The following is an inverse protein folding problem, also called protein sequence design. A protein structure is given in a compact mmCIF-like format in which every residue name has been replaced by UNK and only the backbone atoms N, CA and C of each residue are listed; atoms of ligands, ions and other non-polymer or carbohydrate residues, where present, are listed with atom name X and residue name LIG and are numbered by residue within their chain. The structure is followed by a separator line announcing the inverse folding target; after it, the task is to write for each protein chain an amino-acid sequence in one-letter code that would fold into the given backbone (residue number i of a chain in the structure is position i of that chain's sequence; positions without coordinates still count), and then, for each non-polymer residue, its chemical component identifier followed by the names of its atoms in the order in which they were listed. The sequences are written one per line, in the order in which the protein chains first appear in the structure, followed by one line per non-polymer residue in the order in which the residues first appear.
data_IF_944296056702
#
_entry.id   IF_944296056702
#
_cell.length_a   1.000
_cell.length_b   1.000
_cell.length_c   1.000
_cell.angle_alpha   90.00
_cell.angle_beta   90.00
_cell.angle_gamma   90.00
#
_symmetry.space_group_name_H-M   'P 1'
#
loop_
_entity.id
_entity.type
_entity.pdbx_description
1 polymer ?
#
# COMPACT_ATOMS: atom_id res chain seq x y z
N UNK A 1 34.22 2.57 4.47
CA UNK A 1 34.66 1.69 3.56
C UNK A 1 33.78 1.56 3.06
N UNK A 2 33.56 2.06 1.79
CA UNK A 2 31.88 2.00 1.11
C UNK A 2 31.49 0.83 0.19
N UNK A 3 30.59 0.32 0.57
CA UNK A 3 30.84 -1.38 0.50
C UNK A 3 30.47 -1.90 -1.17
N UNK A 4 30.83 -0.87 -2.00
CA UNK A 4 30.20 -1.11 -3.61
C UNK A 4 31.12 -0.42 -4.58
N UNK A 5 32.27 -0.88 -4.88
CA UNK A 5 33.10 -0.48 -6.22
C UNK A 5 32.29 -1.62 -7.43
N UNK A 6 30.94 -2.02 -7.22
CA UNK A 6 30.46 -2.59 -8.01
C UNK A 6 29.49 -2.39 -8.40
N UNK A 7 28.66 -1.67 -9.47
CA UNK A 7 27.76 -1.31 -10.04
C UNK A 7 26.63 -2.34 -10.03
N UNK A 8 25.46 -1.95 -9.59
CA UNK A 8 24.54 -3.29 -9.73
C UNK A 8 23.13 -2.94 -10.36
N UNK A 9 22.90 -4.16 -11.28
CA UNK A 9 22.06 -4.40 -12.11
C UNK A 9 20.39 -4.49 -11.80
N UNK A 10 20.08 -3.50 -12.02
CA UNK A 10 18.23 -3.97 -11.83
C UNK A 10 17.26 -4.06 -12.45
N UNK A 11 17.07 -4.89 -12.78
CA UNK A 11 15.75 -5.14 -14.17
C UNK A 11 14.76 -5.03 -13.07
N UNK A 12 13.53 -4.23 -13.64
CA UNK A 12 12.36 -3.54 -13.80
C UNK A 12 11.19 -4.70 -14.85
N UNK A 13 10.37 -5.06 -14.23
CA UNK A 13 9.69 -5.87 -14.97
C UNK A 13 8.68 -5.19 -15.29
N UNK A 14 8.38 -5.55 -16.59
CA UNK A 14 7.59 -4.67 -17.60
C UNK A 14 6.52 -5.45 -18.45
N UNK A 15 5.25 -5.31 -18.41
CA UNK A 15 4.05 -6.37 -18.81
C UNK A 15 3.11 -5.40 -18.98
N UNK A 16 2.24 -5.70 -19.83
CA UNK A 16 0.70 -5.11 -20.21
C UNK A 16 -0.09 -4.65 -18.97
N UNK A 17 -0.59 -3.67 -18.75
CA UNK A 17 -1.25 -3.03 -17.38
C UNK A 17 -0.47 -2.41 -16.29
N UNK A 18 0.60 -2.55 -16.71
CA UNK A 18 1.79 -1.76 -15.39
C UNK A 18 1.21 -0.16 -15.35
N UNK A 19 1.72 -0.13 -13.89
CA UNK A 19 1.46 1.71 -13.37
C UNK A 19 2.29 2.12 -13.60
N UNK A 20 2.44 2.79 -15.04
CA UNK A 20 3.75 3.63 -15.71
C UNK A 20 4.50 4.46 -14.72
N UNK A 21 3.53 4.88 -13.31
CA UNK A 21 4.51 5.75 -12.04
C UNK A 21 5.05 5.04 -11.82
N UNK A 22 4.84 3.72 -11.44
CA UNK A 22 6.00 3.18 -11.04
C UNK A 22 6.86 2.34 -11.47
N UNK A 23 7.01 2.37 -12.73
CA UNK A 23 8.00 1.93 -13.79
C UNK A 23 8.91 2.70 -13.39
N UNK A 24 8.86 4.13 -14.17
CA UNK A 24 9.35 5.17 -14.10
C UNK A 24 9.62 5.73 -13.09
N UNK A 25 9.35 5.95 -11.95
CA UNK A 25 9.50 6.32 -10.79
C UNK A 25 10.78 5.49 -10.08
N UNK A 26 10.90 4.45 -10.47
CA UNK A 26 11.85 3.49 -9.68
C UNK A 26 13.42 3.47 -10.89
N UNK A 27 12.81 3.74 -12.09
CA UNK A 27 14.31 4.70 -12.93
C UNK A 27 15.02 5.40 -12.89
N UNK A 28 13.99 6.41 -12.21
CA UNK A 28 14.20 7.80 -11.65
C UNK A 28 14.86 8.06 -10.60
N UNK A 29 14.48 7.24 -9.59
CA UNK A 29 15.17 7.23 -8.57
C UNK A 29 15.80 6.26 -8.24
N UNK A 30 16.43 5.80 -9.38
CA UNK A 30 18.04 4.98 -9.08
C UNK A 30 19.24 5.99 -10.14
N UNK A 31 18.31 6.54 -11.24
CA UNK A 31 19.37 7.75 -11.88
C UNK A 31 19.57 8.92 -11.12
N UNK A 32 18.77 9.19 -10.09
CA UNK A 32 19.31 10.34 -9.25
C UNK A 32 20.08 9.70 -7.97
N UNK A 33 19.77 8.64 -7.19
CA UNK A 33 21.04 8.01 -6.72
C UNK A 33 23.07 7.75 -7.42
N UNK A 34 22.39 7.92 -8.80
CA UNK A 34 23.88 7.98 -9.56
C UNK A 34 24.20 9.41 -9.92
N UNK A 35 23.26 10.15 -9.91
CA UNK A 35 23.53 11.77 -10.33
C UNK A 35 24.48 12.05 -9.14
N UNK A 36 23.11 11.73 -7.59
CA UNK A 36 23.91 12.36 -6.62
C UNK A 36 25.78 11.69 -6.04
N UNK A 37 26.00 10.71 -6.81
CA UNK A 37 26.91 9.93 -6.20
C UNK A 37 28.06 10.30 -6.96
N UNK A 38 27.90 10.62 -8.03
CA UNK A 38 28.64 11.29 -9.60
C UNK A 38 29.04 12.61 -9.20
N UNK A 39 28.13 13.36 -8.50
CA UNK A 39 28.23 14.94 -7.86
C UNK A 39 29.68 14.69 -6.54
N UNK A 40 28.94 13.81 -5.79
CA UNK A 40 29.57 13.83 -4.43
C UNK A 40 31.58 13.19 -4.40
N UNK A 41 31.40 12.07 -5.33
CA UNK A 41 32.80 11.83 -5.94
C UNK A 41 33.27 12.29 -6.98
N UNK A 42 32.91 13.41 -7.60
CA UNK A 42 33.53 13.68 -8.50
C UNK A 42 34.07 12.74 -9.65
N UNK A 43 33.01 11.66 -9.68
CA UNK A 43 33.92 10.86 -10.86
C UNK A 43 32.24 10.17 -11.85
N UNK A 44 32.52 9.45 -13.09
CA UNK A 44 31.69 9.03 -13.57
C UNK A 44 30.97 7.73 -13.66
N UNK A 45 31.51 7.44 -12.57
CA UNK A 45 31.21 5.73 -11.81
C UNK A 45 29.23 5.46 -11.60
N UNK A 46 29.50 5.19 -12.11
CA UNK A 46 27.52 4.61 -12.28
C UNK A 46 27.23 3.70 -10.61
N UNK A 47 26.17 3.95 -9.94
CA UNK A 47 26.19 2.64 -8.75
C UNK A 47 25.16 1.73 -9.30
N UNK A 48 23.96 2.03 -10.04
CA UNK A 48 23.31 1.27 -10.26
C UNK A 48 22.95 1.42 -12.08
N UNK A 49 23.02 0.39 -12.49
CA UNK A 49 22.47 0.55 -13.97
C UNK A 49 20.93 -0.48 -13.75
N UNK A 50 19.85 0.64 -14.24
CA UNK A 50 18.20 0.04 -14.57
C UNK A 50 18.07 -0.43 -16.03
N UNK A 51 17.45 -1.46 -15.91
CA UNK A 51 16.92 -2.43 -17.40
C UNK A 51 15.21 -2.32 -16.78
N UNK A 52 14.70 -2.16 -18.33
CA UNK A 52 13.57 -2.78 -18.19
C UNK A 52 13.48 -4.06 -19.01
N UNK A 53 12.78 -5.01 -18.24
CA UNK A 53 12.32 -6.47 -18.81
C UNK A 53 11.46 -7.09 -18.63
N UNK A 54 11.04 -8.12 -19.67
CA UNK A 54 9.96 -8.71 -19.53
C UNK A 54 9.29 -9.56 -20.85
N UNK A 55 8.07 -10.39 -21.44
CA UNK A 55 7.91 -10.94 -22.15
C UNK A 55 7.61 -10.54 -23.56
N UNK A 56 7.66 -9.19 -23.76
CA UNK A 56 7.17 -7.91 -24.70
C UNK A 56 8.15 -7.13 -24.87
N UNK A 57 8.80 -7.11 -26.09
CA UNK A 57 10.13 -6.43 -26.50
C UNK A 57 9.68 -4.90 -26.33
N UNK A 58 8.35 -4.47 -26.77
CA UNK A 58 8.08 -2.94 -26.66
C UNK A 58 5.86 -3.35 -26.21
N UNK A 59 6.11 -2.38 -25.06
CA UNK A 59 4.90 -2.15 -23.66
C UNK A 59 4.22 -0.78 -24.53
N UNK A 60 3.36 -0.47 -25.10
CA UNK A 60 2.39 1.05 -25.23
C UNK A 60 1.78 0.86 -23.27
N UNK A 61 2.36 2.32 -23.51
CA UNK A 61 0.81 3.12 -22.24
C UNK A 61 0.32 4.16 -22.55
N UNK A 62 -0.73 4.44 -23.05
CA UNK A 62 -1.33 5.46 -23.51
C UNK A 62 -0.47 6.21 -24.49
N UNK A 63 0.31 7.55 -24.73
CA UNK A 63 0.97 8.27 -25.64
C UNK A 63 2.49 7.57 -25.15
N UNK A 64 3.01 6.42 -24.18
CA UNK A 64 4.61 6.01 -24.17
C UNK A 64 4.79 4.43 -24.48
N UNK A 65 5.51 4.26 -24.72
CA UNK A 65 6.16 3.36 -25.74
C UNK A 65 7.51 2.26 -25.15
N UNK A 66 7.68 1.52 -24.05
CA UNK A 66 8.87 1.05 -23.46
C UNK A 66 9.84 0.12 -24.10
N UNK A 67 11.06 0.29 -24.63
CA UNK A 67 11.27 -0.99 -25.31
C UNK A 67 11.90 -1.67 -23.58
N UNK A 68 11.50 -2.82 -24.09
CA UNK A 68 11.75 -4.06 -22.75
C UNK A 68 12.81 -4.83 -23.46
N UNK A 69 13.83 -5.18 -22.56
CA UNK A 69 14.78 -6.12 -23.11
C UNK A 69 14.40 -7.91 -22.71
N UNK A 70 14.95 -8.49 -23.17
CA UNK A 70 14.45 -10.20 -22.56
C UNK A 70 14.45 -10.38 -21.84
N UNK A 71 14.18 -11.32 -21.21
CA UNK A 71 14.01 -12.04 -19.94
C UNK A 71 15.31 -12.69 -19.43
N UNK A 72 15.85 -11.49 -18.74
CA UNK A 72 17.28 -12.68 -18.11
C UNK A 72 18.08 -12.45 -16.61
N UNK A 73 17.48 -13.75 -15.71
CA UNK A 73 17.75 -12.88 -14.41
C UNK A 73 19.53 -13.30 -13.89
N UNK A 74 19.50 -14.00 -14.92
CA UNK A 74 21.36 -13.82 -14.33
C UNK A 74 22.24 -12.46 -14.59
N UNK A 75 21.66 -11.71 -15.77
CA UNK A 75 22.63 -10.54 -15.52
C UNK A 75 22.02 -9.81 -14.54
N UNK A 76 20.96 -10.30 -13.73
CA UNK A 76 20.90 -8.44 -12.92
C UNK A 76 20.87 -9.00 -11.55
N UNK A 77 21.20 -7.95 -10.46
CA UNK A 77 21.26 -8.55 -9.09
C UNK A 77 20.21 -8.21 -8.23
N UNK A 78 19.28 -7.39 -8.81
CA UNK A 78 17.93 -7.24 -8.24
C UNK A 78 16.61 -7.02 -9.42
N UNK A 79 15.45 -7.62 -8.94
CA UNK A 79 14.52 -7.95 -9.98
C UNK A 79 13.65 -6.80 -8.96
N UNK A 80 13.02 -5.91 -9.76
CA UNK A 80 11.73 -5.40 -8.98
C UNK A 80 10.53 -5.42 -9.93
N UNK A 81 9.07 -5.89 -9.09
CA UNK A 81 7.76 -6.08 -9.86
C UNK A 81 6.81 -4.98 -9.49
N UNK A 82 6.84 -4.35 -10.38
CA UNK A 82 5.66 -3.27 -9.89
C UNK A 82 4.05 -3.24 -10.32
N UNK A 83 3.49 -2.22 -9.44
CA UNK A 83 2.29 -2.19 -9.63
C UNK A 83 1.35 -2.61 -10.80
N UNK A 84 0.36 -3.47 -11.22
CA UNK A 84 -0.66 -3.52 -12.50
C UNK A 84 -1.55 -2.84 -12.62
N UNK A 85 -2.63 -2.19 -13.44
CA UNK A 85 -3.52 -1.93 -13.39
C UNK A 85 -4.70 -3.35 -13.09
N UNK A 86 -5.65 -3.34 -12.34
CA UNK A 86 -6.62 -4.31 -11.67
C UNK A 86 -7.99 -3.82 -11.16
N UNK A 87 -9.03 -4.36 -12.04
CA UNK A 87 -10.23 -3.22 -11.48
C UNK A 87 -11.09 -4.66 -11.02
N UNK A 88 -10.68 -5.51 -11.29
CA UNK A 88 -12.17 -7.00 -10.56
C UNK A 88 -10.89 -8.22 -10.64
N UNK A 89 -11.42 -9.03 -9.97
CA UNK A 89 -10.77 -10.46 -9.33
C UNK A 89 -10.22 -10.89 -11.00
N UNK A 90 -10.62 -10.85 -12.15
CA UNK A 90 -9.97 -12.08 -13.41
C UNK A 90 -8.47 -10.99 -13.34
N UNK A 91 -8.53 -9.49 -12.87
CA UNK A 91 -6.90 -9.09 -13.62
C UNK A 91 -6.08 -9.58 -12.54
N UNK A 92 -6.84 -9.86 -11.22
CA UNK A 92 -5.69 -10.22 -10.15
C UNK A 92 -4.70 -11.54 -10.22
N UNK A 93 -5.96 -12.43 -10.97
CA UNK A 93 -5.28 -13.53 -11.11
C UNK A 93 -4.62 -13.59 -12.16
N UNK A 94 -5.35 -12.70 -13.58
CA UNK A 94 -3.80 -12.84 -14.55
C UNK A 94 -2.40 -12.12 -13.82
N UNK A 95 -2.51 -11.15 -12.72
CA UNK A 95 -1.50 -10.57 -12.43
C UNK A 95 -0.70 -11.62 -12.07
N UNK A 96 -0.90 -12.61 -11.06
CA UNK A 96 -0.89 -13.84 -10.33
C UNK A 96 0.38 -14.52 -10.96
N UNK A 97 -0.62 -14.57 -12.76
CA UNK A 97 0.18 -15.79 -13.37
C UNK A 97 1.43 -15.14 -13.99
N UNK A 98 1.44 -13.67 -14.27
CA UNK A 98 2.45 -13.48 -14.81
C UNK A 98 4.13 -13.83 -14.81
N UNK A 99 4.87 -13.99 -13.53
CA UNK A 99 5.73 -14.65 -13.31
C UNK A 99 5.92 -16.30 -12.88
N UNK A 100 4.88 -17.08 -12.99
CA UNK A 100 4.50 -18.09 -12.75
C UNK A 100 5.67 -18.82 -14.09
N UNK A 101 6.00 -19.03 -15.16
CA UNK A 101 6.87 -19.65 -15.90
C UNK A 101 8.12 -19.42 -15.34
N UNK A 102 8.40 -18.26 -14.99
CA UNK A 102 9.55 -17.97 -14.35
C UNK A 102 10.15 -18.39 -13.03
N UNK A 103 9.42 -18.70 -12.41
CA UNK A 103 9.40 -19.56 -11.03
C UNK A 103 10.53 -20.48 -10.75
N UNK A 104 11.37 -21.48 -11.23
CA UNK A 104 12.48 -21.74 -11.52
C UNK A 104 13.77 -20.77 -11.10
N UNK A 105 13.90 -20.04 -12.43
CA UNK A 105 15.02 -19.01 -12.31
C UNK A 105 14.92 -18.23 -11.27
N UNK A 106 13.59 -17.85 -11.08
CA UNK A 106 13.53 -16.71 -9.41
C UNK A 106 13.98 -17.53 -8.35
N UNK A 107 13.82 -18.92 -8.27
CA UNK A 107 14.21 -19.44 -7.39
C UNK A 107 16.40 -19.33 -7.14
N UNK A 108 16.53 -19.87 -8.53
CA UNK A 108 18.22 -19.72 -8.63
C UNK A 108 18.71 -18.31 -8.31
N UNK A 109 17.85 -17.24 -8.90
CA UNK A 109 18.45 -16.11 -8.70
C UNK A 109 18.66 -15.91 -6.73
N UNK A 110 17.63 -16.06 -6.13
CA UNK A 110 17.36 -16.33 -4.93
C UNK A 110 18.92 -17.24 -4.11
N UNK A 111 18.76 -17.96 -4.92
CA UNK A 111 19.65 -18.98 -4.35
C UNK A 111 21.26 -18.18 -4.40
N UNK A 112 21.17 -17.53 -5.41
CA UNK A 112 23.06 -16.84 -5.87
C UNK A 112 22.88 -15.27 -4.89
N UNK A 113 21.98 -15.17 -4.29
CA UNK A 113 22.02 -14.42 -3.23
C UNK A 113 21.69 -13.12 -3.88
N UNK A 114 21.05 -12.94 -5.00
CA UNK A 114 20.31 -11.52 -5.44
C UNK A 114 18.97 -11.47 -5.15
N UNK A 115 18.58 -10.09 -5.12
CA UNK A 115 17.19 -9.91 -4.18
C UNK A 115 15.96 -9.86 -5.59
N UNK A 116 14.90 -9.65 -4.76
CA UNK A 116 13.36 -9.76 -5.30
C UNK A 116 12.67 -8.67 -4.41
N UNK A 117 12.03 -7.27 -4.92
CA UNK A 117 11.02 -6.85 -4.61
C UNK A 117 10.16 -6.59 -5.64
N UNK A 118 9.19 -6.14 -4.59
CA UNK A 118 7.16 -6.64 -5.26
C UNK A 118 6.80 -5.86 -4.48
N UNK A 119 6.04 -4.28 -4.81
CA UNK A 119 5.00 -3.85 -4.36
C UNK A 119 3.95 -3.40 -5.23
N UNK A 120 2.66 -3.13 -4.67
CA UNK A 120 1.62 -2.70 -4.72
C UNK A 120 0.76 -4.34 -4.72
N UNK A 121 -0.16 -4.35 -6.09
CA UNK A 121 -0.55 -5.82 -6.33
C UNK A 121 0.28 -6.45 -7.51
N UNK A 122 1.64 -5.94 -7.64
CA UNK A 122 2.80 -6.72 -8.16
C UNK A 122 3.32 -7.91 -6.93
N UNK A 123 3.21 -7.99 -6.01
CA UNK A 123 3.40 -8.83 -4.68
C UNK A 123 2.07 -9.86 -5.09
N UNK A 124 0.78 -9.52 -5.76
CA UNK A 124 0.34 -11.08 -6.24
C UNK A 124 1.22 -11.70 -7.80
N UNK A 125 2.06 -10.86 -8.55
CA UNK A 125 2.70 -11.63 -9.67
C UNK A 125 4.11 -12.83 -8.43
N UNK A 126 4.53 -12.20 -7.75
CA UNK A 126 5.28 -12.59 -6.24
C UNK A 126 4.70 -13.67 -6.05
N UNK A 127 3.81 -13.78 -5.39
CA UNK A 127 2.56 -14.77 -4.61
C UNK A 127 2.35 -15.94 -5.40
N UNK A 128 1.80 -15.52 -6.73
CA UNK A 128 1.66 -16.94 -7.74
C UNK A 128 2.99 -17.95 -8.29
N UNK A 129 3.65 -17.02 -8.20
CA UNK A 129 5.13 -18.21 -8.07
C UNK A 129 5.04 -18.97 -6.56
N UNK A 130 4.36 -18.52 -5.73
CA UNK A 130 4.89 -19.89 -4.24
C UNK A 130 6.19 -19.25 -3.88
N UNK A 131 6.91 -18.34 -3.55
CA UNK A 131 8.06 -17.79 -3.26
C UNK A 131 7.75 -17.63 -2.08
N UNK A 132 6.76 -16.80 -2.02
CA UNK A 132 6.07 -16.34 -0.73
C UNK A 132 5.56 -16.64 0.56
N UNK A 133 5.36 -18.24 0.12
CA UNK A 133 4.76 -19.47 0.62
C UNK A 133 5.14 -19.10 2.50
N UNK A 134 4.73 -19.30 3.83
CA UNK A 134 5.12 -19.36 4.73
C UNK A 134 6.00 -17.88 5.22
N UNK A 135 6.10 -17.27 4.87
CA UNK A 135 6.60 -15.76 4.48
C UNK A 135 5.76 -14.85 4.87
N UNK A 136 6.32 -13.80 5.92
CA UNK A 136 5.65 -12.47 6.21
C UNK A 136 5.66 -11.21 4.86
N UNK A 137 4.89 -10.79 3.98
CA UNK A 137 4.75 -10.14 3.30
C UNK A 137 3.85 -9.14 3.24
N UNK A 138 3.82 -8.24 2.52
CA UNK A 138 3.12 -6.73 2.38
C UNK A 138 2.78 -6.78 1.50
N UNK A 139 1.18 -6.00 0.88
CA UNK A 139 0.36 -5.77 -0.50
C UNK A 139 -0.07 -4.73 -0.51
N UNK A 140 -1.07 -3.82 -1.21
CA UNK A 140 -1.91 -2.83 -1.77
C UNK A 140 -3.03 -3.94 -0.71
N UNK A 141 -3.95 -2.69 -0.15
CA UNK A 141 -4.52 -3.18 1.59
C UNK A 141 -5.98 -3.27 0.64
N UNK A 142 -6.63 -2.49 -0.29
CA UNK A 142 -8.13 -2.59 -0.99
C UNK A 142 -8.14 -3.98 -1.99
N UNK A 143 -6.76 -4.62 -1.80
CA UNK A 143 -7.09 -5.95 -2.35
C UNK A 143 -6.61 -7.41 -1.45
N UNK A 144 -6.25 -6.91 -0.33
CA UNK A 144 -6.58 -7.99 1.14
C UNK A 144 -6.90 -8.99 0.95
N UNK A 145 -8.31 -9.12 0.90
CA UNK A 145 -9.23 -10.46 0.81
C UNK A 145 -8.86 -11.46 -0.30
N UNK A 146 -9.16 -10.86 -1.42
CA UNK A 146 -8.43 -11.25 -2.98
C UNK A 146 -6.90 -12.06 -2.21
N UNK A 147 -6.25 -11.47 -2.10
CA UNK A 147 -4.80 -11.86 -1.39
C UNK A 147 -4.76 -12.97 -0.94
N UNK A 148 -5.86 -12.87 0.86
CA UNK A 148 -5.83 -14.10 1.70
C UNK A 148 -6.46 -15.14 0.96
N UNK A 149 -7.73 -15.00 -0.08
CA UNK A 149 -8.13 -16.42 -0.69
C UNK A 149 -6.66 -16.97 -1.49
N UNK A 150 -6.35 -16.16 -2.60
CA UNK A 150 -5.54 -16.65 -3.54
C UNK A 150 -4.17 -17.28 -2.73
N UNK A 151 -3.79 -16.91 -1.68
CA UNK A 151 -2.36 -16.94 -1.58
C UNK A 151 -2.68 -17.49 -0.09
N UNK A 152 -3.32 -18.44 0.74
CA UNK A 152 -3.39 -18.67 1.89
C UNK A 152 -2.20 -18.66 3.38
N UNK A 153 -0.73 -18.91 2.30
CA UNK A 153 0.09 -19.63 3.02
C UNK A 153 1.15 -18.52 3.20
N UNK A 154 0.27 -17.51 2.74
CA UNK A 154 1.46 -15.84 3.23
C UNK A 154 1.00 -15.41 3.88
N UNK A 155 1.84 -15.07 4.68
CA UNK A 155 1.48 -14.04 6.12
C UNK A 155 0.97 -12.86 6.06
N UNK A 156 0.40 -12.40 5.34
CA UNK A 156 -0.57 -10.95 5.12
C UNK A 156 -0.46 -9.97 6.25
N UNK A 157 0.77 -9.19 6.60
CA UNK A 157 1.01 -8.17 6.99
C UNK A 157 0.66 -6.54 6.59
N UNK A 158 -0.72 -6.18 6.38
CA UNK A 158 -0.92 -4.75 6.33
C UNK A 158 -0.66 -3.32 7.01
N UNK A 159 -0.28 -3.96 7.90
CA UNK A 159 0.54 -2.97 9.39
C UNK A 159 1.70 -2.30 8.70
N UNK A 160 2.93 -3.18 8.08
CA UNK A 160 4.06 -2.29 7.21
C UNK A 160 3.57 -1.61 5.86
N UNK A 161 4.63 -1.04 6.05
CA UNK A 161 4.98 -0.65 4.38
C UNK A 161 5.54 -0.97 3.56
N UNK A 162 6.81 -2.03 4.48
CA UNK A 162 7.51 -2.40 3.41
C UNK A 162 7.97 -3.61 4.43
N UNK A 163 7.92 -4.71 4.43
CA UNK A 163 8.70 -6.23 4.71
C UNK A 163 9.54 -7.04 4.11
N UNK A 164 10.35 -7.01 4.86
CA UNK A 164 11.99 -7.77 4.65
C UNK A 164 11.07 -9.48 4.54
N UNK A 165 11.74 -10.31 3.79
CA UNK A 165 11.93 -11.63 4.58
C UNK A 165 12.88 -12.20 3.78
N UNK A 166 14.15 -12.56 4.53
CA UNK A 166 15.28 -13.54 3.55
C UNK A 166 15.57 -12.13 2.71
N UNK A 167 16.08 -12.47 0.70
CA UNK A 167 16.19 -11.77 0.21
C UNK A 167 15.33 -10.92 -0.84
N UNK A 168 14.12 -10.81 0.20
CA UNK A 168 12.81 -10.47 -0.58
C UNK A 168 12.04 -9.78 -0.02
N UNK A 169 11.95 -8.53 -0.78
CA UNK A 169 10.85 -7.29 -0.11
C UNK A 169 9.99 -6.99 -0.81
N UNK A 170 8.90 -6.70 -0.40
CA UNK A 170 7.37 -6.33 -0.65
C UNK A 170 6.88 -5.12 0.07
N UNK A 171 6.40 -4.20 -0.54
CA UNK A 171 6.06 -3.01 -1.10
C UNK A 171 4.21 -3.01 -0.43
N UNK A 172 3.70 -2.12 0.18
CA UNK A 172 2.20 -1.31 0.22
C UNK A 172 1.68 -1.24 -1.02
N UNK A 173 1.08 -0.02 -1.32
CA UNK A 173 0.31 0.84 -2.09
C UNK A 173 1.31 1.63 -2.83
N UNK A 174 1.13 1.85 -4.22
CA UNK A 174 1.60 2.47 -5.06
C UNK A 174 3.05 2.74 -4.80
N UNK A 175 2.76 4.29 -4.20
CA UNK A 175 3.87 5.04 -3.88
C UNK A 175 4.98 4.11 -2.77
N UNK A 176 4.67 3.20 -1.91
CA UNK A 176 5.56 3.05 -1.55
C UNK A 176 6.81 1.42 -2.17
N UNK A 177 6.86 1.99 -3.49
CA UNK A 177 8.30 1.67 -4.34
C UNK A 177 9.52 2.68 -3.88
N UNK A 178 8.91 3.96 -3.48
CA UNK A 178 10.26 5.05 -3.19
C UNK A 178 10.97 4.52 -1.81
N UNK A 179 10.34 3.73 -0.78
CA UNK A 179 10.23 3.81 0.40
C UNK A 179 10.97 2.13 0.34
N UNK A 180 10.54 1.36 -0.57
CA UNK A 180 11.26 -0.35 -0.99
C UNK A 180 12.73 -0.08 -1.98
N UNK A 181 13.05 1.32 -2.94
CA UNK A 181 14.02 1.51 -3.52
C UNK A 181 14.80 1.83 -2.14
N UNK A 182 14.62 2.94 -1.23
CA UNK A 182 15.30 3.34 -0.72
C UNK A 182 15.61 2.57 0.44
N UNK A 183 15.29 0.97 0.73
CA UNK A 183 15.75 -0.01 1.23
C UNK A 183 16.44 -0.49 0.82
N UNK A 184 16.27 -0.63 -0.42
CA UNK A 184 17.61 -1.67 -1.38
C UNK A 184 18.98 -0.37 -1.57
N UNK A 185 18.69 0.57 -1.83
CA UNK A 185 19.84 1.68 -1.38
C UNK A 185 20.62 1.53 -0.54
N UNK A 186 19.80 1.13 0.66
CA UNK A 186 20.70 0.99 2.19
C UNK A 186 20.95 -0.24 2.15
N UNK A 187 20.50 -1.08 1.49
CA UNK A 187 21.24 -2.82 1.38
C UNK A 187 22.44 -2.88 0.42
N UNK A 188 22.58 -2.01 -0.60
CA UNK A 188 23.70 -2.01 -1.55
C UNK A 188 24.63 -0.90 -1.02
N UNK A 189 24.28 -0.04 -0.58
CA UNK A 189 25.37 1.23 -0.09
C UNK A 189 25.30 1.58 1.49
N UNK A 190 24.80 2.36 2.23
CA UNK A 190 24.63 2.10 3.16
C UNK A 190 23.22 3.10 3.80
N UNK A 191 22.55 3.22 5.29
CA UNK A 191 22.02 4.25 5.69
C UNK A 191 22.22 5.49 5.44
N UNK A 192 23.23 6.37 5.58
CA UNK A 192 23.36 6.99 5.50
C UNK A 192 23.35 8.00 4.38
N UNK A 193 24.03 6.99 3.46
CA UNK A 193 23.23 7.64 1.57
C UNK A 193 21.57 7.20 1.38
N UNK A 194 21.51 6.50 2.21
CA UNK A 194 19.46 6.49 2.00
C UNK A 194 19.18 7.65 2.29
N UNK A 195 19.61 7.73 3.43
CA UNK A 195 18.89 9.28 3.87
C UNK A 195 18.99 10.04 3.24
N UNK A 196 19.90 10.70 2.62
CA UNK A 196 20.36 11.66 1.77
C UNK A 196 19.21 11.29 1.00
N UNK A 197 19.44 10.40 -0.18
CA UNK A 197 18.23 9.98 -1.33
C UNK A 197 16.89 10.88 -0.46
N UNK A 198 16.47 10.20 0.40
CA UNK A 198 14.98 10.28 1.05
C UNK A 198 14.78 12.17 1.47
N UNK A 199 16.57 12.32 1.42
CA UNK A 199 15.72 14.51 1.92
C UNK A 199 15.88 14.70 -0.04
N UNK A 200 16.56 14.25 -0.43
CA UNK A 200 16.55 15.42 -2.11
C UNK A 200 15.34 14.80 -3.01
N UNK A 201 14.82 13.73 -2.14
CA UNK A 201 13.25 13.30 -3.39
C UNK A 201 11.88 13.24 -2.62
N UNK A 202 12.63 14.43 -1.07
CA UNK A 202 11.06 14.51 -0.33
C UNK A 202 10.71 13.36 0.08
N UNK A 203 11.36 12.42 0.47
CA UNK A 203 10.36 11.01 0.56
C UNK A 203 10.46 10.41 2.09
N UNK A 204 9.40 10.58 3.05
CA UNK A 204 9.51 10.25 4.27
C UNK A 204 10.64 9.01 4.54
N UNK A 205 11.12 8.38 4.70
CA UNK A 205 12.46 7.06 5.14
C UNK A 205 11.78 6.82 6.72
N UNK A 206 10.71 7.51 7.07
CA UNK A 206 10.17 7.04 8.30
C UNK A 206 8.87 6.30 8.52
N UNK A 207 8.38 6.75 7.19
CA UNK A 207 6.95 6.22 6.82
C UNK A 207 7.09 4.69 6.64
N UNK A 208 6.71 3.70 8.18
CA UNK A 208 7.18 2.48 8.39
C UNK A 208 5.19 1.95 8.12
N UNK A 209 4.33 2.61 8.15
CA UNK A 209 3.00 1.66 8.44
C UNK A 209 2.64 2.45 6.79
N UNK A 210 1.64 1.45 6.46
CA UNK A 210 0.16 2.19 6.11
C UNK A 210 -1.37 2.04 6.55
N UNK A 211 -1.23 2.11 7.63
CA UNK A 211 -2.24 1.82 8.51
C UNK A 211 -3.53 2.59 8.41
N UNK A 212 -2.72 3.93 8.74
CA UNK A 212 -3.36 5.45 8.47
C UNK A 212 -4.26 5.33 7.00
N UNK A 213 -3.81 5.19 5.98
CA UNK A 213 -4.33 4.97 5.12
C UNK A 213 -5.20 3.77 4.42
N UNK A 214 -5.52 2.94 5.03
CA UNK A 214 -6.19 1.89 5.49
C UNK A 214 -7.96 2.82 5.47
N UNK A 215 -8.64 2.24 4.58
CA UNK A 215 -10.24 2.47 4.72
C UNK A 215 -11.26 1.41 4.76
N UNK A 216 -12.22 1.61 5.19
CA UNK A 216 -13.08 0.21 5.24
C UNK A 216 -13.47 0.10 3.67
N UNK A 217 -13.85 -0.91 3.44
CA UNK A 217 -14.41 -1.26 1.99
C UNK A 217 -15.93 -1.09 2.79
N UNK A 218 -16.73 -0.38 2.91
CA UNK A 218 -18.52 -0.65 2.75
C UNK A 218 -19.55 -1.38 2.22
N UNK A 219 -19.06 -1.71 0.64
CA UNK A 219 -19.56 -2.37 -0.35
C UNK A 219 -19.17 -4.19 0.59
N UNK A 220 -20.28 -5.29 0.90
CA UNK A 220 -20.39 -6.57 1.01
C UNK A 220 -19.07 -6.85 -0.35
N UNK A 221 -18.17 -7.98 0.55
CA UNK A 221 -17.43 -8.27 -0.21
C UNK A 221 -17.63 -9.82 -0.57
N UNK A 222 -19.35 -10.20 0.34
CA UNK A 222 -19.07 -11.47 0.39
C UNK A 222 -20.91 -11.89 -0.48
N UNK A 223 -21.55 -12.65 -0.43
CA UNK A 223 -22.40 -13.16 -1.00
C UNK A 223 -23.52 -13.76 0.54
N UNK A 224 -23.34 -13.43 1.65
CA UNK A 224 -23.97 -13.69 2.61
C UNK A 224 -24.84 -12.72 2.96
N UNK A 225 -26.46 -12.36 2.76
CA UNK A 225 -27.35 -11.70 2.58
C UNK A 225 -27.36 -10.91 3.99
N UNK A 226 -27.97 -11.97 4.92
CA UNK A 226 -28.04 -11.93 6.44
C UNK A 226 -26.67 -10.88 7.00
N UNK A 227 -25.74 -11.73 6.71
CA UNK A 227 -24.02 -10.22 6.94
C UNK A 227 -24.81 -9.24 6.64
N UNK A 228 -24.58 -8.92 5.37
CA UNK A 228 -25.01 -7.82 4.65
C UNK A 228 -26.00 -6.86 5.56
N UNK A 229 -26.89 -7.40 6.03
CA UNK A 229 -28.28 -6.61 6.38
C UNK A 229 -27.46 -6.24 7.83
N UNK A 230 -26.78 -7.07 8.89
CA UNK A 230 -26.01 -7.15 10.35
C UNK A 230 -25.34 -5.56 9.35
N UNK A 231 -24.47 -5.54 8.61
CA UNK A 231 -23.36 -4.71 8.67
C UNK A 231 -24.30 -3.09 8.22
N UNK A 232 -25.06 -3.60 7.39
CA UNK A 232 -25.83 -2.17 7.47
C UNK A 232 -26.52 -1.49 8.56
N UNK A 233 -27.22 -2.18 9.40
CA UNK A 233 -27.63 -2.49 10.86
C UNK A 233 -26.73 -1.74 11.55
N UNK A 234 -25.30 -1.78 11.67
CA UNK A 234 -24.17 -1.49 12.14
C UNK A 234 -23.80 -0.31 11.73
N UNK A 235 -23.51 -0.42 10.41
CA UNK A 235 -23.55 1.17 9.93
C UNK A 235 -24.13 2.49 10.24
N UNK A 236 -25.70 2.14 10.44
CA UNK A 236 -27.37 3.12 11.03
C UNK A 236 -27.15 3.49 12.23
N UNK A 237 -26.34 2.28 12.81
CA UNK A 237 -26.29 2.53 14.11
C UNK A 237 -25.43 2.70 15.04
N UNK A 238 -24.03 3.26 14.62
CA UNK A 238 -22.79 3.13 15.31
C UNK A 238 -22.16 4.06 16.34
N UNK A 239 -23.39 5.21 16.40
CA UNK A 239 -23.05 5.80 17.66
C UNK A 239 -23.77 5.40 18.51
N UNK A 240 -24.76 4.30 18.59
CA UNK A 240 -25.73 3.94 19.79
C UNK A 240 -24.59 3.03 20.69
N UNK A 241 -24.86 2.59 21.56
CA UNK A 241 -24.45 1.41 22.63
C UNK A 241 -25.20 0.16 22.35
N UNK A 242 -24.51 -0.18 21.46
CA UNK A 242 -24.62 -1.66 21.22
C UNK A 242 -23.83 -2.71 21.43
N UNK A 243 -24.78 -4.08 22.62
CA UNK A 243 -24.09 -5.18 22.99
C UNK A 243 -24.07 -5.85 21.79
N UNK A 244 -23.12 -7.45 22.31
CA UNK A 244 -23.36 -8.34 20.81
C UNK A 244 -24.92 -9.77 21.64
N UNK A 245 -25.03 -9.48 22.46
CA UNK A 245 -26.47 -10.09 22.91
C UNK A 245 -27.92 -9.54 22.16
N UNK A 246 -27.93 -8.24 22.90
CA UNK A 246 -28.62 -7.30 21.52
C UNK A 246 -28.94 -7.55 20.55
N UNK A 247 -27.31 -7.64 19.95
CA UNK A 247 -27.14 -7.51 18.14
C UNK A 247 -27.82 -8.64 18.06
N UNK A 248 -27.54 -9.87 18.45
CA UNK A 248 -27.80 -11.34 18.26
C UNK A 248 -29.84 -11.19 18.59
N UNK A 249 -29.85 -10.83 19.55
CA UNK A 249 -31.40 -10.99 19.56
C UNK A 249 -32.16 -9.93 18.44
N UNK A 250 -31.92 -9.10 18.24
CA UNK A 250 -32.15 -8.20 16.90
C UNK A 250 -32.22 -8.80 15.47
N UNK A 251 -30.91 -9.78 15.17
CA UNK A 251 -30.73 -10.75 14.46
C UNK A 251 -31.53 -11.98 14.43
N UNK A 252 -32.35 -12.56 15.61
CA UNK A 252 -32.77 -14.00 15.65
C UNK A 252 -31.81 -14.85 15.53
N UNK A 253 -30.35 -14.39 16.38
CA UNK A 253 -29.20 -15.30 16.15
C UNK A 253 -28.63 -15.57 17.53
N UNK A 254 -28.15 -16.50 17.67
CA UNK A 254 -27.02 -16.63 19.47
C UNK A 254 -26.13 -16.07 18.80
N UNK A 255 -25.01 -15.20 20.20
CA UNK A 255 -23.93 -14.89 19.88
C UNK A 255 -23.20 -15.57 19.39
N UNK A 256 -23.19 -16.85 19.40
CA UNK A 256 -21.85 -17.73 18.78
C UNK A 256 -22.41 -18.08 17.23
N UNK A 257 -23.33 -17.94 17.24
CA UNK A 257 -23.34 -17.75 15.49
C UNK A 257 -23.49 -16.76 14.94
N UNK A 258 -23.63 -15.48 15.70
CA UNK A 258 -23.28 -14.56 14.92
C UNK A 258 -21.40 -13.93 14.64
N UNK A 259 -20.87 -14.54 16.11
CA UNK A 259 -19.36 -13.96 15.92
C UNK A 259 -18.91 -15.13 14.69
N UNK A 260 -19.78 -16.80 14.73
CA UNK A 260 -18.95 -17.75 13.66
C UNK A 260 -19.04 -17.01 12.32
N UNK A 261 -20.40 -16.63 12.13
CA UNK A 261 -20.93 -15.44 10.86
C UNK A 261 -20.05 -14.84 10.33
N UNK A 262 -19.57 -13.43 11.17
CA UNK A 262 -18.60 -12.28 11.30
C UNK A 262 -17.12 -13.29 10.83
N UNK A 263 -16.60 -14.08 11.77
CA UNK A 263 -15.29 -14.32 11.52
C UNK A 263 -15.13 -15.42 9.82
N UNK A 264 -16.21 -16.09 9.74
CA UNK A 264 -16.28 -17.07 8.35
C UNK A 264 -16.03 -16.16 7.09
N UNK A 265 -16.62 -14.88 7.32
CA UNK A 265 -16.25 -13.74 6.25
C UNK A 265 -15.64 -12.74 6.45
N UNK A 266 -15.62 -11.99 7.22
CA UNK A 266 -15.12 -11.24 7.56
C UNK A 266 -13.47 -10.97 8.42
N UNK A 267 -13.38 -12.29 8.82
CA UNK A 267 -12.28 -12.97 9.78
C UNK A 267 -11.76 -12.07 10.99
N UNK A 268 -12.96 -11.60 11.39
CA UNK A 268 -13.26 -10.57 13.01
C UNK A 268 -14.18 -10.69 13.51
N UNK A 269 -14.68 -10.19 14.52
CA UNK A 269 -15.73 -10.18 15.86
C UNK A 269 -17.02 -9.34 15.05
N UNK A 270 -17.96 -9.51 15.25
CA UNK A 270 -19.24 -8.25 15.11
C UNK A 270 -18.89 -6.89 15.69
N UNK A 271 -17.99 -7.18 17.08
CA UNK A 271 -17.88 -6.06 18.30
C UNK A 271 -16.93 -5.39 17.55
N UNK A 272 -15.44 -5.81 17.03
CA UNK A 272 -14.35 -5.77 16.37
C UNK A 272 -14.64 -4.70 15.48
N UNK A 273 -15.89 -5.49 14.03
CA UNK A 273 -16.39 -4.76 12.88
C UNK A 273 -16.60 -3.39 13.29
N UNK A 274 -17.45 -3.13 14.34
CA UNK A 274 -18.65 -2.13 14.90
C UNK A 274 -17.47 -0.52 15.23
N UNK A 275 -16.37 -1.44 15.90
CA UNK A 275 -15.58 -0.41 16.41
C UNK A 275 -14.49 0.20 15.03
N UNK A 276 -13.98 -0.72 14.30
CA UNK A 276 -13.51 -0.42 12.60
C UNK A 276 -14.52 0.91 12.23
N UNK A 277 -16.13 0.60 11.77
CA UNK A 277 -16.76 1.66 11.45
C UNK A 277 -16.96 2.64 12.34
N UNK A 278 -17.03 3.03 13.43
CA UNK A 278 -16.61 4.24 14.53
C UNK A 278 -15.24 4.91 14.28
N UNK A 279 -14.37 4.11 13.98
CA UNK A 279 -12.55 4.57 13.81
C UNK A 279 -13.06 5.36 12.14
N UNK A 280 -13.40 4.35 11.36
CA UNK A 280 -13.75 5.04 10.19
C UNK A 280 -15.02 5.96 10.13
N UNK A 281 -15.71 6.29 10.90
CA UNK A 281 -16.89 7.44 11.08
C UNK A 281 -16.06 8.74 11.46
N UNK A 282 -14.92 8.54 12.64
CA UNK A 282 -14.09 9.42 13.23
C UNK A 282 -12.71 9.97 12.27
N UNK A 283 -12.40 9.02 11.09
CA UNK A 283 -11.62 9.25 10.41
C UNK A 283 -12.22 10.64 9.06
N UNK A 284 -13.09 10.23 8.69
CA UNK A 284 -14.01 11.10 8.20
C UNK A 284 -14.06 12.72 8.53
N UNK A 285 -14.99 12.47 9.67
CA UNK A 285 -15.15 13.53 10.69
C UNK A 285 -13.74 14.50 10.79
N UNK A 286 -12.84 13.78 10.95
CA UNK A 286 -11.29 14.40 11.02
C UNK A 286 -10.64 15.30 9.66
N UNK A 287 -11.06 14.54 8.87
CA UNK A 287 -10.43 15.39 7.39
C UNK A 287 -11.40 16.18 6.86
N UNK A 288 -13.51 16.47 7.45
CA UNK A 288 -13.68 16.68 6.66
C UNK A 288 -14.40 18.13 7.38
N UNK A 289 -14.06 18.12 8.94
CA UNK A 289 -14.85 18.86 9.68
C UNK A 289 -13.42 19.51 10.94
N UNK A 290 -13.91 20.82 11.49
CA UNK A 290 -13.55 21.50 12.25
C UNK A 290 -13.30 21.26 13.45
N UNK A 291 -14.45 19.93 14.21
CA UNK A 291 -14.94 19.48 15.22
C UNK A 291 -13.66 18.91 16.40
N UNK A 292 -13.78 18.90 17.59
CA UNK A 292 -12.43 18.11 18.57
C UNK A 292 -12.72 17.35 18.13
N UNK A 293 -11.23 16.42 19.18
CA UNK A 293 -11.38 14.88 19.29
C UNK A 293 -12.64 14.86 19.84
N UNK A 294 -12.74 15.37 21.04
CA UNK A 294 -13.93 14.81 22.11
C UNK A 294 -15.42 15.11 21.36
N UNK A 295 -15.51 16.26 20.39
CA UNK A 295 -17.20 15.99 19.49
C UNK A 295 -17.15 14.59 18.73
N UNK A 296 -16.11 14.24 18.07
CA UNK A 296 -16.01 13.20 17.03
C UNK A 296 -15.93 11.83 18.11
N UNK A 297 -15.21 12.04 19.02
CA UNK A 297 -15.71 10.61 19.82
C UNK A 297 -17.11 10.20 20.08
N UNK A 298 -17.86 11.92 20.76
CA UNK A 298 -19.67 11.25 20.94
C UNK A 298 -20.00 11.19 20.11
N UNK A 299 -20.06 11.78 18.64
CA UNK A 299 -20.43 11.33 17.38
C UNK A 299 -20.70 9.96 17.18
N UNK A 300 -18.93 9.37 17.26
CA UNK A 300 -19.13 7.91 17.08
C UNK A 300 -19.21 7.20 17.83
N UNK A 301 -20.13 7.00 19.46
CA UNK A 301 -20.26 6.47 20.06
C UNK A 301 -19.14 5.95 21.23
N UNK A 302 -18.14 6.87 21.51
CA UNK A 302 -17.77 7.16 23.29
C UNK A 302 -17.51 8.16 24.17
N UNK A 303 -17.58 7.21 25.09
CA UNK A 303 -17.98 8.14 26.10
C UNK A 303 -16.59 8.43 26.98
N UNK A 304 -15.56 7.72 26.56
CA UNK A 304 -14.13 8.14 26.86
C UNK A 304 -12.98 8.39 26.13
N UNK A 305 -12.55 9.47 26.07
CA UNK A 305 -11.89 10.19 25.04
C UNK A 305 -9.78 9.39 25.10
N UNK A 306 -9.94 8.61 26.34
CA UNK A 306 -8.69 7.96 26.83
C UNK A 306 -8.96 6.83 25.69
N UNK A 307 -9.76 5.84 25.32
CA UNK A 307 -10.32 4.79 25.35
C UNK A 307 -10.16 4.72 23.75
N UNK A 308 -11.06 6.03 23.32
CA UNK A 308 -11.40 6.36 21.89
C UNK A 308 -10.16 6.74 20.96
N UNK A 309 -8.84 7.59 22.31
CA UNK A 309 -7.93 7.47 21.12
C UNK A 309 -7.05 6.58 21.51
N UNK A 310 -6.83 5.42 22.14
CA UNK A 310 -6.53 4.39 22.18
C UNK A 310 -6.41 3.21 20.90
N UNK A 311 -7.64 3.37 20.75
CA UNK A 311 -8.17 2.73 19.75
C UNK A 311 -8.22 3.18 18.10
N UNK A 312 -8.06 4.54 18.23
CA UNK A 312 -7.99 5.22 16.98
C UNK A 312 -6.19 5.02 16.63
N UNK A 313 -5.34 4.88 17.42
CA UNK A 313 -3.96 4.97 17.49
C UNK A 313 -4.12 3.39 17.01
N UNK A 314 -4.48 2.67 17.76
CA UNK A 314 -4.30 1.26 17.28
C UNK A 314 -4.71 1.17 15.57
N UNK A 315 -5.19 1.01 15.29
CA UNK A 315 -6.60 1.07 13.59
C UNK A 315 -5.64 2.58 12.75
N UNK A 316 -4.99 3.06 13.38
CA UNK A 316 -4.30 4.23 12.05
C UNK A 316 -2.98 4.17 12.96
N UNK A 317 -2.47 3.88 13.39
CA UNK A 317 -0.75 4.29 13.93
C UNK A 317 -0.38 5.76 14.28
N UNK A 318 -1.61 6.67 14.52
CA UNK A 318 -1.52 7.81 14.12
C UNK A 318 -2.51 8.52 15.87
N UNK A 319 -2.61 9.63 16.42
CA UNK A 319 -3.21 9.73 16.92
C UNK A 319 -4.28 11.04 16.32
N UNK A 320 -5.53 11.17 16.60
CA UNK A 320 -6.87 11.85 15.90
C UNK A 320 -5.81 13.08 15.68
N UNK A 321 -5.85 14.28 16.32
CA UNK A 321 -4.44 15.32 16.30
C UNK A 321 -3.96 14.67 14.64
N UNK A 322 -2.74 14.16 14.83
CA UNK A 322 -1.82 13.77 13.95
C UNK A 322 -2.14 13.29 12.30
N UNK A 323 -3.38 12.43 12.98
CA UNK A 323 -4.24 12.27 11.56
C UNK A 323 -4.80 13.34 10.92
N UNK A 324 -5.35 14.35 11.62
CA UNK A 324 -6.09 15.63 11.31
C UNK A 324 -4.73 16.34 10.39
N UNK A 325 -4.20 16.81 10.81
CA UNK A 325 -2.67 17.29 10.44
C UNK A 325 -1.95 16.56 9.18
N UNK A 326 -2.41 15.52 8.81
CA UNK A 326 -1.74 14.77 7.64
C UNK A 326 -2.97 14.57 6.59
N UNK A 327 -4.31 14.10 6.71
CA UNK A 327 -5.20 14.36 6.02
C UNK A 327 -6.44 15.43 5.59
N UNK A 328 -6.43 16.09 6.64
CA UNK A 328 -7.34 17.52 6.11
C UNK A 328 -6.39 18.18 5.47
N UNK A 329 -7.42 18.49 4.35
CA UNK A 329 -7.11 19.37 3.08
C UNK A 329 -7.23 20.45 3.96
N UNK A 330 -6.59 21.57 4.03
CA UNK A 330 -6.52 23.21 4.31
C UNK A 330 -7.16 23.72 3.16
N UNK A 331 -8.27 23.99 3.05
CA UNK A 331 -8.60 25.26 2.16
C UNK A 331 -7.93 26.24 1.82
N UNK A 332 -7.14 25.64 -0.16
CA UNK A 332 -6.46 26.88 -0.62
C UNK A 332 -7.03 28.23 -0.15
N UNK A 333 -6.76 29.45 0.13
CA UNK A 333 -7.31 30.56 0.64
C UNK A 333 -6.96 30.56 -1.18
N UNK A 334 -7.59 31.21 -2.01
CA UNK A 334 -7.69 31.43 -3.39
C UNK A 334 -6.22 33.04 -2.90
N UNK A 335 -5.46 31.94 -3.94
CA UNK A 335 -4.45 33.19 -4.42
C UNK A 335 -4.19 33.36 -5.43
N UNK A 336 -5.01 33.41 -6.16
CA UNK A 336 -5.44 34.00 -7.67
C UNK A 336 -6.92 34.84 -7.58
N UNK A 337 -6.63 36.27 -6.73
CA UNK A 337 -7.60 37.18 -7.52
C UNK A 337 -8.18 36.85 -8.83
N UNK A 338 -9.26 36.46 -9.04
CA UNK A 338 -9.52 36.49 -10.88
C UNK A 338 -9.75 37.50 -11.03
N UNK A 339 -9.21 38.11 -11.95
CA UNK A 339 -8.66 39.88 -11.99
C UNK A 339 -10.03 39.91 -12.86
N UNK A 340 -10.95 41.21 -12.25
CA UNK A 340 -11.98 42.14 -12.67
C UNK A 340 -12.57 41.63 -14.05
N UNK A 341 -13.84 41.01 -13.24
CA UNK A 341 -14.98 41.46 -14.34
C UNK A 341 -15.98 42.93 -13.29
N UNK A 342 -15.77 44.00 -14.27
CA UNK A 342 -16.44 44.96 -14.40
C UNK A 342 -17.58 44.88 -13.87
N UNK A 343 -18.41 44.58 -12.77
CA UNK A 343 -19.78 45.25 -12.48
C UNK A 343 -20.50 46.17 -13.62
N UNK A 344 -20.67 46.20 -14.78
CA UNK A 344 -21.71 47.29 -15.07
C UNK A 344 -22.67 47.56 -14.78
N UNK A 345 -23.05 48.78 -13.88
CA UNK A 345 -24.20 49.07 -13.57
C UNK A 345 -25.39 49.68 -14.74
N UNK A 346 -26.32 48.93 -15.00
CA UNK A 346 -27.36 49.05 -15.72
C UNK A 346 -28.61 49.82 -14.53
N UNK A 347 -28.49 51.42 -14.92
CA UNK A 347 -29.43 52.57 -14.23
C UNK A 347 -30.85 51.75 -14.93
#
# INVERSE_FOLDING_TARGET
MVKSDIMKRIGVWVDHDIVMSSVTGVVDFFAFCNKYWQVIQQSEHQLFDTVLMGPNPLVQHGAFSLKVEAVDFDSIDILLIPGFYAYNPKDLVRVSQQLKPYTTELQAMLAQGKWLGAFCNGTFALAGTGLLNGLQATSVWFFKDYFRQMFPQVKLDLQQLVVQQQSILTGGATTSYLNLCLRFVELCMDTAFAQQMAKIMLTDPNRTSQLPYLSLQLAPQHQDAKLAEIQQYLQAHLAETITLDQLAEQFAMTPRTLIRRFKQHLDETPMAYLQRLRIERAKSLLENTLWTAEDIMQQVGYEDISSFRKLFAHYTALTPKAYRQKFMFEPQIDCCPVSGQERQSVA
#
